data_IF_037284752491
#
_entry.id   IF_037284752491
#
_cell.length_a   1.000
_cell.length_b   1.000
_cell.length_c   1.000
_cell.angle_alpha   90.00
_cell.angle_beta   90.00
_cell.angle_gamma   90.00
#
_symmetry.space_group_name_H-M   'P 1'
#
loop_
_entity.id
_entity.type
_entity.pdbx_description
1 polymer ?
#
# COMPACT_ATOMS: atom_id res chain seq x y z
N UNK A 1 13.30 52.44 -4.34
CA UNK A 1 12.07 51.24 -5.37
C UNK A 1 12.43 49.84 -4.96
N UNK A 2 10.84 49.49 -4.02
CA UNK A 2 10.31 48.22 -3.87
C UNK A 2 10.13 47.75 -5.31
N UNK A 3 10.73 46.30 -4.62
CA UNK A 3 9.90 45.01 -5.70
C UNK A 3 9.74 44.16 -5.01
N UNK A 4 9.00 44.18 -3.93
CA UNK A 4 8.05 42.87 -3.18
C UNK A 4 8.13 41.25 -4.20
N UNK A 5 8.91 40.43 -3.66
CA UNK A 5 8.96 39.41 -4.14
C UNK A 5 7.75 38.59 -3.25
N UNK A 6 6.93 37.91 -4.19
CA UNK A 6 5.10 37.37 -4.54
C UNK A 6 5.60 36.52 -3.05
N UNK A 7 5.13 36.39 -1.87
CA UNK A 7 5.17 35.89 -1.29
C UNK A 7 3.79 34.80 -1.57
N UNK A 8 3.55 33.91 -2.71
CA UNK A 8 2.57 32.79 -1.91
C UNK A 8 3.21 31.77 -1.38
N UNK A 9 2.94 31.81 -0.40
CA UNK A 9 3.36 30.57 0.55
C UNK A 9 2.50 29.13 0.08
N UNK A 10 2.86 28.32 -0.04
CA UNK A 10 2.85 26.90 -0.79
C UNK A 10 1.21 26.44 0.29
N UNK A 11 -0.02 25.82 -0.12
CA UNK A 11 -0.78 25.06 0.25
C UNK A 11 0.09 24.47 1.68
N UNK A 12 -0.55 24.13 2.74
CA UNK A 12 0.53 24.02 3.75
C UNK A 12 1.19 22.18 3.81
N UNK A 13 2.23 22.23 3.53
CA UNK A 13 2.70 20.59 3.22
C UNK A 13 1.99 19.83 4.47
N UNK A 14 1.48 18.70 4.39
CA UNK A 14 1.39 18.45 5.43
C UNK A 14 2.61 17.65 6.51
N UNK A 15 2.49 18.24 7.43
CA UNK A 15 3.81 18.26 8.23
C UNK A 15 3.85 16.74 8.93
N UNK A 16 3.14 15.40 9.34
CA UNK A 16 2.89 14.63 9.85
C UNK A 16 2.32 15.00 11.87
N UNK A 17 2.77 16.09 12.20
CA UNK A 17 2.77 16.93 13.82
C UNK A 17 1.07 16.81 13.68
N UNK A 18 0.14 16.78 13.17
CA UNK A 18 -1.23 17.58 13.78
C UNK A 18 -1.70 16.46 14.64
N UNK A 19 -1.71 15.23 14.35
CA UNK A 19 -1.88 14.00 15.70
C UNK A 19 -0.67 13.96 16.41
N UNK A 20 0.21 14.27 16.29
CA UNK A 20 1.39 14.31 17.15
C UNK A 20 1.18 15.62 18.72
N UNK A 21 0.94 16.56 17.91
CA UNK A 21 0.26 17.87 18.59
C UNK A 21 -0.80 17.78 19.60
N UNK A 22 -1.91 17.52 19.21
CA UNK A 22 -3.28 16.90 19.53
C UNK A 22 -3.27 16.09 20.84
N UNK A 23 -2.62 14.97 20.32
CA UNK A 23 -2.74 13.75 20.95
C UNK A 23 -1.35 13.40 22.38
N UNK A 24 -0.29 13.80 21.62
CA UNK A 24 0.88 13.90 22.67
C UNK A 24 1.30 12.12 21.86
N UNK A 25 0.78 12.00 20.63
CA UNK A 25 1.61 11.23 19.91
C UNK A 25 3.14 11.22 19.96
N UNK A 26 4.39 10.70 19.51
CA UNK A 26 5.53 10.60 18.59
C UNK A 26 6.12 9.57 18.06
N UNK A 27 6.59 10.18 17.07
CA UNK A 27 6.98 8.71 16.00
C UNK A 27 8.51 9.22 16.28
N UNK A 28 9.47 7.92 17.06
CA UNK A 28 10.80 8.28 17.71
C UNK A 28 11.71 7.07 16.53
N UNK A 29 12.48 7.33 16.50
CA UNK A 29 13.58 6.59 15.75
C UNK A 29 14.73 7.25 14.64
N UNK A 30 14.91 6.40 13.49
CA UNK A 30 15.62 6.92 12.45
C UNK A 30 15.01 8.43 11.32
N UNK A 31 15.82 9.34 11.66
CA UNK A 31 15.42 10.63 10.61
C UNK A 31 14.97 10.70 9.66
N UNK A 32 15.04 9.95 9.20
CA UNK A 32 13.95 9.90 7.70
C UNK A 32 12.78 8.97 7.81
N UNK A 33 12.53 8.54 9.03
CA UNK A 33 11.24 8.14 9.88
C UNK A 33 9.75 8.89 9.58
N UNK A 34 10.13 10.23 9.76
CA UNK A 34 8.81 11.19 9.40
C UNK A 34 8.90 11.29 8.10
N UNK A 35 9.63 11.41 7.52
CA UNK A 35 9.69 11.20 5.59
C UNK A 35 8.98 10.50 5.31
N UNK A 36 9.10 8.58 5.68
CA UNK A 36 8.47 7.85 5.35
C UNK A 36 6.81 8.02 5.57
N UNK A 37 6.57 8.46 6.61
CA UNK A 37 5.02 8.16 7.75
C UNK A 37 5.12 9.68 8.11
N UNK A 38 3.39 9.84 8.56
CA UNK A 38 3.17 10.84 9.31
C UNK A 38 1.64 9.72 10.03
N UNK A 39 1.08 10.70 11.00
CA UNK A 39 -0.09 9.94 11.79
C UNK A 39 -1.32 10.66 11.15
N UNK A 40 -2.22 9.66 11.21
CA UNK A 40 -4.03 9.48 11.08
C UNK A 40 -4.62 9.31 12.07
N UNK A 41 -5.96 9.29 12.28
CA UNK A 41 -6.93 8.86 13.27
C UNK A 41 -7.90 7.73 12.67
N UNK A 42 -8.34 6.97 13.42
CA UNK A 42 -9.25 5.73 12.63
C UNK A 42 -9.98 5.37 14.25
N UNK A 43 -11.64 5.38 13.93
CA UNK A 43 -12.64 4.40 14.70
C UNK A 43 -11.68 3.17 14.89
N UNK A 44 -10.94 2.86 16.13
CA UNK A 44 -10.86 1.75 16.25
C UNK A 44 -10.43 1.71 18.06
N UNK A 45 -10.90 0.10 18.61
CA UNK A 45 -10.96 0.29 19.88
C UNK A 45 -9.73 0.25 20.60
N UNK A 46 -9.03 -0.79 19.58
CA UNK A 46 -6.86 -0.89 20.43
C UNK A 46 -6.45 -0.03 19.93
N UNK A 47 -6.23 0.80 19.15
CA UNK A 47 -5.34 1.74 18.77
C UNK A 47 -5.85 3.25 18.19
N UNK A 48 -6.08 4.24 18.81
CA UNK A 48 -6.37 5.52 18.20
C UNK A 48 -5.87 6.17 17.02
N UNK A 49 -4.58 6.00 16.82
CA UNK A 49 -3.35 6.25 16.06
C UNK A 49 -3.28 5.84 14.44
N UNK A 50 -3.10 5.48 13.28
CA UNK A 50 -2.83 5.10 12.23
C UNK A 50 -1.38 5.55 11.56
N UNK A 51 -0.67 4.94 10.99
CA UNK A 51 0.16 5.28 10.28
C UNK A 51 0.05 5.23 9.04
N UNK A 52 0.24 6.32 8.25
CA UNK A 52 0.29 6.79 6.93
C UNK A 52 1.41 7.02 6.16
N UNK A 53 1.26 6.36 5.22
CA UNK A 53 2.62 6.46 4.37
C UNK A 53 2.72 7.47 3.55
N UNK A 54 3.80 8.15 4.00
CA UNK A 54 3.81 9.18 2.83
C UNK A 54 4.78 9.02 1.09
N UNK A 55 4.95 7.26 1.14
CA UNK A 55 5.67 6.94 -0.16
C UNK A 55 5.03 6.11 -0.78
N UNK A 56 3.92 5.27 -0.24
CA UNK A 56 3.43 4.44 -0.82
C UNK A 56 1.85 4.02 -1.81
N UNK A 57 1.73 5.68 -1.89
CA UNK A 57 0.35 5.81 -2.83
C UNK A 57 -1.02 5.70 -2.02
N UNK A 58 -0.70 4.70 -0.70
CA UNK A 58 -1.96 4.21 -0.55
C UNK A 58 -2.84 5.03 -0.07
N UNK A 59 -2.85 6.30 0.61
CA UNK A 59 -4.15 7.13 1.07
C UNK A 59 -3.62 8.29 0.97
N UNK A 60 -2.40 9.05 0.58
CA UNK A 60 -1.84 10.00 -0.33
C UNK A 60 -1.36 9.74 -1.57
N UNK A 61 -2.12 11.05 -2.42
CA UNK A 61 -1.31 10.91 -3.96
C UNK A 61 0.32 11.12 -3.77
N UNK A 62 0.48 10.89 -4.70
CA UNK A 62 2.50 10.66 -4.47
C UNK A 62 3.11 10.38 -5.62
N UNK A 63 3.99 10.84 -6.06
CA UNK A 63 4.82 10.82 -7.38
C UNK A 63 5.14 8.88 -7.88
N UNK A 64 4.33 8.22 -8.72
CA UNK A 64 4.89 7.13 -9.27
C UNK A 64 6.31 6.80 -8.88
N UNK A 65 6.82 7.23 -9.81
CA UNK A 65 8.24 7.26 -9.14
C UNK A 65 8.77 7.15 -7.97
N UNK A 66 8.52 7.74 -6.83
CA UNK A 66 8.31 7.92 -5.59
C UNK A 66 8.15 6.43 -4.84
N UNK A 67 6.64 5.78 -5.14
CA UNK A 67 6.11 4.94 -5.41
C UNK A 67 6.82 3.80 -5.10
N UNK A 68 7.05 3.29 -6.63
CA UNK A 68 7.67 2.20 -7.35
C UNK A 68 9.24 2.14 -6.78
N UNK A 69 10.06 3.42 -6.55
CA UNK A 69 11.21 3.26 -5.94
C UNK A 69 11.58 2.52 -4.41
N UNK A 70 10.76 3.16 -3.74
CA UNK A 70 11.25 2.51 -2.49
C UNK A 70 10.67 1.33 -2.12
N UNK A 71 10.04 0.46 -3.15
CA UNK A 71 9.78 -0.89 -3.15
C UNK A 71 11.14 -1.59 -4.14
N UNK A 72 11.38 -1.07 -5.08
CA UNK A 72 12.58 -1.39 -5.96
C UNK A 72 13.93 -1.37 -4.82
N UNK A 73 14.19 -0.43 -4.48
CA UNK A 73 15.22 -0.26 -3.40
C UNK A 73 15.68 -1.12 -2.28
N UNK A 74 14.15 -1.51 -1.63
CA UNK A 74 13.83 -2.65 -0.80
C UNK A 74 14.33 -3.96 -1.37
N UNK A 75 14.04 -4.30 -2.44
CA UNK A 75 14.24 -5.71 -3.09
C UNK A 75 15.48 -5.46 -3.54
N UNK A 76 16.71 -4.51 -3.74
CA UNK A 76 17.98 -4.50 -3.85
C UNK A 76 18.38 -4.91 -3.15
N UNK A 77 18.06 -4.04 -1.65
CA UNK A 77 18.54 -4.77 -0.79
C UNK A 77 18.67 -6.07 -0.04
N UNK A 78 17.56 -6.61 -0.81
CA UNK A 78 16.81 -8.04 -0.24
C UNK A 78 18.07 -8.91 -1.63
N UNK A 79 18.08 -8.46 -2.65
CA UNK A 79 18.83 -9.07 -3.31
C UNK A 79 20.31 -9.09 -2.77
N UNK A 80 20.93 -7.87 -2.82
CA UNK A 80 22.29 -7.70 -1.56
C UNK A 80 22.52 -8.71 -0.76
N UNK A 81 21.38 -8.77 0.14
CA UNK A 81 21.29 -10.16 1.40
C UNK A 81 21.68 -11.46 0.81
N UNK A 82 20.73 -12.13 0.01
CA UNK A 82 20.79 -13.16 -0.50
C UNK A 82 21.92 -13.77 -1.24
N UNK A 83 22.36 -12.98 -2.28
CA UNK A 83 23.30 -12.88 -2.64
C UNK A 83 22.73 -13.78 -3.84
N UNK A 84 23.46 -15.57 -4.37
CA UNK A 84 23.05 -16.28 -5.41
C UNK A 84 21.62 -16.77 -5.08
N UNK A 85 21.34 -16.98 -3.21
CA UNK A 85 20.17 -17.68 -3.31
C UNK A 85 18.77 -16.61 -3.99
N UNK A 86 18.92 -15.46 -3.98
CA UNK A 86 18.00 -14.71 -4.77
C UNK A 86 17.68 -14.68 -6.12
N UNK A 87 18.24 -16.10 -7.21
CA UNK A 87 17.87 -16.63 -8.32
C UNK A 87 16.41 -17.43 -7.76
N UNK A 88 16.25 -18.30 -6.55
CA UNK A 88 15.57 -19.35 -6.36
C UNK A 88 14.73 -18.36 -5.14
N UNK A 89 14.76 -17.63 -4.97
CA UNK A 89 13.74 -16.39 -4.15
C UNK A 89 12.27 -16.38 -4.62
N UNK A 90 11.34 -16.57 -4.11
CA UNK A 90 9.93 -16.12 -4.06
C UNK A 90 9.46 -14.82 -3.38
N UNK A 91 9.02 -13.85 -3.37
CA UNK A 91 8.07 -13.10 -2.81
C UNK A 91 6.38 -13.09 -2.81
N UNK A 92 6.41 -13.24 -1.20
CA UNK A 92 5.23 -12.93 -1.07
C UNK A 92 4.59 -11.21 -0.77
N UNK A 93 3.49 -10.44 -1.30
CA UNK A 93 3.17 -9.43 -0.66
C UNK A 93 1.98 -9.99 0.59
N UNK A 94 1.62 -8.78 1.54
CA UNK A 94 0.45 -8.63 2.24
C UNK A 94 -0.43 -8.00 1.55
N UNK A 95 -1.59 -8.48 1.34
CA UNK A 95 -2.68 -7.69 1.35
C UNK A 95 -3.26 -6.77 2.21
N UNK A 96 -3.86 -5.59 1.95
CA UNK A 96 -3.79 -5.16 0.89
C UNK A 96 -3.06 -4.09 0.42
N UNK A 97 -2.18 -3.65 1.27
CA UNK A 97 -0.98 -2.10 1.56
C UNK A 97 -0.11 -2.33 0.47
N UNK A 98 0.47 -4.22 1.36
CA UNK A 98 1.67 -3.89 0.45
C UNK A 98 1.46 -5.11 -1.05
N UNK A 99 0.88 -5.19 -1.97
CA UNK A 99 0.23 -5.56 -3.04
C UNK A 99 1.22 -4.98 -3.83
N UNK A 100 1.23 -3.84 -3.96
CA UNK A 100 1.85 -2.67 -4.81
C UNK A 100 3.51 -2.81 -4.20
N UNK A 101 3.98 -3.37 -2.95
CA UNK A 101 5.38 -3.11 -2.88
C UNK A 101 6.00 -3.78 -2.84
N UNK A 102 5.20 -5.40 -2.87
CA UNK A 102 5.27 -6.80 -2.79
C UNK A 102 5.93 -7.03 -4.51
N UNK A 103 5.58 -6.52 -5.41
CA UNK A 103 5.77 -6.17 -6.51
C UNK A 103 6.83 -5.86 -7.08
N UNK A 104 6.97 -4.25 -6.65
CA UNK A 104 8.17 -3.32 -6.41
C UNK A 104 9.44 -4.00 -5.95
N UNK A 105 8.89 -4.74 -5.01
CA UNK A 105 10.21 -5.58 -4.09
C UNK A 105 10.72 -6.23 -5.07
N UNK A 106 9.92 -7.27 -5.83
CA UNK A 106 10.14 -8.41 -6.54
C UNK A 106 10.53 -7.97 -7.57
N UNK A 107 10.48 -6.97 -8.32
CA UNK A 107 10.96 -5.93 -9.44
C UNK A 107 12.33 -5.82 -8.90
N UNK A 108 12.62 -5.28 -8.22
CA UNK A 108 14.10 -4.59 -7.20
C UNK A 108 15.31 -5.98 -7.42
N UNK A 109 14.37 -7.11 -6.98
CA UNK A 109 15.14 -8.34 -6.66
C UNK A 109 15.64 -8.85 -7.78
N UNK A 110 14.73 -9.21 -9.23
CA UNK A 110 14.98 -9.53 -10.49
C UNK A 110 14.41 -10.20 -10.79
N UNK A 111 14.94 -11.54 -10.39
CA UNK A 111 14.40 -12.74 -11.19
C UNK A 111 13.35 -13.23 -10.34
N UNK A 112 12.56 -12.92 -9.42
CA UNK A 112 11.76 -13.87 -8.15
C UNK A 112 10.29 -13.70 -8.78
N UNK A 113 9.46 -15.02 -9.04
CA UNK A 113 8.44 -14.58 -8.87
C UNK A 113 7.76 -13.96 -7.67
N UNK A 114 6.65 -13.14 -7.90
CA UNK A 114 5.42 -12.54 -6.69
C UNK A 114 4.44 -13.24 -7.03
N UNK A 115 3.70 -13.39 -5.51
CA UNK A 115 2.23 -14.11 -5.06
C UNK A 115 2.11 -12.31 -3.92
N UNK A 116 0.82 -12.50 -3.88
CA UNK A 116 0.33 -11.60 -2.93
C UNK A 116 -1.02 -12.67 -2.09
N UNK A 117 -0.87 -12.24 -1.14
CA UNK A 117 -2.84 -12.83 -0.49
C UNK A 117 -3.78 -12.20 -0.84
N UNK A 118 -4.87 -12.36 -0.54
CA UNK A 118 -6.03 -11.70 -0.50
C UNK A 118 -7.12 -12.44 0.51
N UNK A 119 -7.78 -11.79 0.51
CA UNK A 119 -9.27 -11.92 1.00
C UNK A 119 -10.58 -12.30 0.15
N UNK A 120 -9.89 -12.37 -0.75
CA UNK A 120 -11.34 -12.94 -2.02
C UNK A 120 -10.93 -14.68 -2.39
N UNK A 121 -11.99 -14.81 -2.30
CA UNK A 121 -11.85 -16.13 -2.75
C UNK A 121 -12.00 -16.25 -3.93
N UNK A 122 -11.75 -16.74 -4.86
CA UNK A 122 -12.16 -17.13 -6.33
C UNK A 122 -12.66 -18.58 -6.18
N UNK A 123 -13.59 -18.95 -7.29
CA UNK A 123 -13.63 -19.77 -7.38
C UNK A 123 -13.20 -20.28 -8.38
N UNK A 124 -12.71 -21.82 -8.03
CA UNK A 124 -12.13 -22.95 -8.85
C UNK A 124 -10.41 -22.98 -8.92
N UNK A 125 -10.08 -21.99 -8.16
CA UNK A 125 -8.77 -21.60 -7.44
C UNK A 125 -8.78 -22.81 -6.11
N UNK A 126 -7.48 -23.64 -6.41
CA UNK A 126 -7.33 -24.28 -4.90
C UNK A 126 -6.53 -23.13 -3.99
N UNK A 127 -6.70 -23.33 -2.84
CA UNK A 127 -5.99 -22.60 -1.71
C UNK A 127 -4.57 -23.18 -1.30
N UNK A 128 -3.59 -22.49 -1.89
CA UNK A 128 -2.26 -23.16 -1.18
C UNK A 128 -1.56 -22.87 0.24
N UNK A 129 -1.94 -21.94 0.91
CA UNK A 129 -1.72 -21.50 2.00
C UNK A 129 -2.93 -20.59 2.41
N UNK A 130 -2.42 -20.11 3.73
CA UNK A 130 -3.61 -18.73 4.31
C UNK A 130 -2.99 -18.59 5.57
N UNK A 131 -3.39 -17.24 6.23
CA UNK A 131 -3.30 -16.96 7.84
C UNK A 131 -4.04 -16.17 8.17
N UNK A 132 -4.25 -15.61 9.71
CA UNK A 132 -5.07 -14.47 10.27
C UNK A 132 -4.44 -13.74 10.79
N UNK A 133 -5.22 -12.47 10.50
CA UNK A 133 -4.22 -11.38 11.02
C UNK A 133 -4.95 -10.85 12.41
N UNK A 134 -3.66 -10.76 13.39
CA UNK A 134 -4.03 -10.47 14.92
C UNK A 134 -5.13 -9.88 15.40
N UNK A 135 -4.96 -8.56 14.87
CA UNK A 135 -5.76 -7.27 15.21
C UNK A 135 -7.44 -7.31 14.63
N UNK A 136 -7.74 -8.50 13.61
CA UNK A 136 -8.96 -7.94 12.86
C UNK A 136 -10.18 -9.23 13.75
N UNK A 137 -10.60 -9.70 14.23
CA UNK A 137 -11.81 -10.28 14.86
C UNK A 137 -11.85 -11.51 13.52
N UNK A 138 -12.05 -11.25 12.48
CA UNK A 138 -12.61 -11.92 11.37
C UNK A 138 -11.62 -12.13 9.88
N UNK A 139 -10.75 -11.75 9.33
CA UNK A 139 -9.82 -11.61 8.68
C UNK A 139 -8.83 -12.52 7.64
N UNK A 140 -9.16 -13.75 7.70
CA UNK A 140 -8.64 -14.57 6.61
C UNK A 140 -7.80 -14.39 5.59
N UNK A 141 -6.27 -14.69 4.95
CA UNK A 141 -6.01 -14.57 3.90
C UNK A 141 -5.29 -15.20 3.09
N UNK A 142 -5.75 -15.63 2.02
CA UNK A 142 -6.11 -16.71 1.41
C UNK A 142 -4.93 -16.77 0.28
N UNK A 143 -3.83 -17.59 -0.08
CA UNK A 143 -2.73 -18.08 -0.98
C UNK A 143 -3.44 -18.99 -2.36
N UNK A 144 -3.60 -18.14 -3.33
CA UNK A 144 -4.38 -18.93 -4.69
C UNK A 144 -3.29 -18.41 -5.62
N UNK A 145 -2.16 -19.28 -5.28
CA UNK A 145 -1.56 -19.50 -7.52
C UNK A 145 -2.27 -20.13 -7.92
N UNK A 146 -2.14 -20.04 -9.27
CA UNK A 146 -2.72 -20.75 -10.45
C UNK A 146 -1.59 -21.97 -10.54
N UNK A 147 0.18 -21.81 -10.40
CA UNK A 147 0.84 -22.83 -10.17
C UNK A 147 1.45 -22.38 -8.57
N UNK A 148 0.94 -23.97 -8.40
CA UNK A 148 0.86 -24.65 -7.05
C UNK A 148 2.36 -25.01 -6.76
N UNK A 149 3.64 -25.16 -7.82
CA UNK A 149 4.40 -25.08 -8.25
C UNK A 149 5.15 -23.35 -7.33
N UNK A 150 4.70 -23.18 -7.33
CA UNK A 150 5.29 -21.25 -7.25
C UNK A 150 5.53 -21.80 -5.20
N UNK A 151 5.06 -22.13 -4.42
CA UNK A 151 5.50 -22.14 -3.02
C UNK A 151 6.18 -23.33 -2.77
N UNK A 152 6.20 -24.70 -3.72
CA UNK A 152 6.65 -25.72 -3.37
C UNK A 152 8.28 -25.84 -3.56
N UNK A 153 9.15 -24.80 -4.08
CA UNK A 153 10.49 -24.66 -3.45
C UNK A 153 11.01 -24.72 -2.26
N UNK A 154 12.52 -24.87 -2.41
CA UNK A 154 13.28 -24.92 -1.12
C UNK A 154 13.92 -23.45 -1.01
N UNK A 155 13.84 -22.92 -2.12
CA UNK A 155 14.85 -20.94 -2.05
C UNK A 155 13.75 -20.02 -0.93
N UNK A 156 14.56 -19.16 -0.68
CA UNK A 156 14.39 -18.24 -0.01
C UNK A 156 12.91 -17.49 -0.25
N UNK A 157 11.76 -17.43 0.81
CA UNK A 157 10.81 -16.85 1.31
C UNK A 157 10.64 -15.27 1.39
N UNK A 158 10.63 -14.65 -0.08
CA UNK A 158 10.47 -12.78 0.97
C UNK A 158 9.29 -12.45 1.25
N UNK A 159 8.99 -12.26 2.68
CA UNK A 159 7.58 -11.96 2.87
C UNK A 159 7.61 -10.46 2.77
N UNK A 160 6.86 -9.29 2.60
CA UNK A 160 6.85 -7.99 2.23
C UNK A 160 5.64 -7.52 2.69
N UNK A 161 5.50 -7.12 3.71
CA UNK A 161 4.26 -5.94 4.40
C UNK A 161 4.73 -4.42 4.71
N UNK A 162 4.11 -3.49 4.86
CA UNK A 162 4.29 -1.96 4.68
C UNK A 162 4.65 -1.92 6.27
N UNK A 163 4.21 -2.22 7.41
CA UNK A 163 4.57 -1.92 8.72
C UNK A 163 5.21 -3.11 9.45
N UNK A 164 6.22 -3.48 10.07
CA UNK A 164 6.58 -4.66 10.61
C UNK A 164 6.46 -3.87 12.29
N UNK A 165 5.46 -4.21 13.10
CA UNK A 165 5.36 -4.04 14.60
C UNK A 165 5.97 -5.14 15.18
N UNK A 166 4.65 -5.94 16.01
CA UNK A 166 4.99 -6.75 17.17
C UNK A 166 5.09 -8.48 16.26
N UNK A 167 4.87 -8.62 14.90
CA UNK A 167 5.51 -9.56 14.34
C UNK A 167 4.40 -10.47 13.91
N UNK A 168 3.41 -10.70 14.58
CA UNK A 168 2.61 -11.66 15.20
C UNK A 168 1.87 -12.60 13.24
N UNK A 169 1.53 -11.70 12.81
CA UNK A 169 1.18 -11.64 11.07
C UNK A 169 2.26 -12.44 10.65
N UNK A 170 3.05 -11.97 10.84
CA UNK A 170 4.70 -12.82 9.79
C UNK A 170 4.80 -13.92 10.15
N UNK A 171 5.10 -13.86 11.91
CA UNK A 171 5.45 -15.32 12.49
C UNK A 171 4.50 -16.36 12.28
N UNK A 172 3.11 -15.97 12.52
CA UNK A 172 2.19 -16.86 12.46
C UNK A 172 1.76 -17.68 10.77
N UNK A 173 2.16 -16.52 9.64
CA UNK A 173 2.26 -16.76 7.75
C UNK A 173 3.59 -17.74 7.74
N UNK A 174 4.56 -17.08 8.44
CA UNK A 174 5.60 -18.40 8.25
C UNK A 174 5.41 -19.53 8.93
N UNK A 175 5.16 -19.89 10.16
CA UNK A 175 4.54 -21.23 10.76
C UNK A 175 3.88 -22.06 9.90
N UNK A 176 2.71 -21.38 9.49
CA UNK A 176 1.85 -22.19 8.37
C UNK A 176 2.58 -22.74 7.10
N UNK A 177 2.75 -21.37 7.04
CA UNK A 177 3.65 -21.87 5.25
C UNK A 177 5.00 -22.53 5.59
N UNK A 178 5.53 -22.62 6.70
CA UNK A 178 6.67 -23.63 6.70
C UNK A 178 6.30 -25.26 7.43
N UNK A 179 5.17 -25.44 7.95
CA UNK A 179 4.67 -26.85 7.79
C UNK A 179 4.27 -27.58 6.78
N UNK A 180 4.21 -26.66 5.90
CA UNK A 180 3.48 -26.65 4.28
C UNK A 180 4.74 -26.56 3.40
N UNK A 181 5.45 -26.01 3.13
CA UNK A 181 5.90 -25.83 2.31
C UNK A 181 7.58 -25.21 2.90
N UNK A 182 8.26 -26.08 3.97
CA UNK A 182 9.70 -25.31 4.91
C UNK A 182 10.65 -25.06 3.89
N UNK A 183 11.41 -23.92 4.15
CA UNK A 183 12.19 -23.06 3.59
C UNK A 183 13.30 -23.19 4.70
N UNK A 184 14.68 -22.85 4.58
CA UNK A 184 15.76 -22.82 4.97
C UNK A 184 16.01 -21.20 5.75
N UNK A 185 15.10 -20.74 4.28
CA UNK A 185 15.73 -18.82 4.82
C UNK A 185 14.38 -18.31 4.55
N UNK A 186 13.94 -17.23 5.68
CA UNK A 186 12.99 -16.43 5.34
C UNK A 186 13.60 -14.97 5.38
N UNK A 187 13.27 -13.95 4.48
CA UNK A 187 12.83 -12.53 4.22
C UNK A 187 12.16 -11.91 4.89
N UNK A 188 11.87 -10.98 5.86
CA UNK A 188 10.89 -10.21 6.21
C UNK A 188 11.46 -8.63 5.70
N UNK A 189 10.37 -7.93 4.65
CA UNK A 189 10.55 -6.90 3.86
C UNK A 189 9.18 -5.80 5.13
N UNK A 190 9.74 -4.88 5.43
CA UNK A 190 8.73 -3.91 5.33
C UNK A 190 9.36 -2.24 5.07
N UNK A 191 8.19 -1.25 4.85
CA UNK A 191 8.60 -0.20 4.78
C UNK A 191 9.48 0.49 5.97
N UNK A 192 8.77 0.09 7.08
CA UNK A 192 9.12 0.77 8.48
C UNK A 192 9.26 -0.76 9.42
N UNK A 193 10.30 -0.84 10.25
CA UNK A 193 10.26 -1.44 11.84
C UNK A 193 9.57 -0.41 12.81
N UNK A 194 8.92 -1.05 12.90
CA UNK A 194 8.21 -0.42 14.17
C UNK A 194 7.70 -1.29 15.72
N UNK A 195 8.80 -2.13 15.48
CA UNK A 195 9.34 -2.97 16.80
C UNK A 195 9.45 -2.55 18.26
N UNK A 196 9.11 -2.72 19.34
CA UNK A 196 9.58 -2.29 20.72
C UNK A 196 10.59 -2.99 20.83
N UNK A 197 11.25 -3.04 21.78
CA UNK A 197 12.76 -3.35 22.50
C UNK A 197 12.04 -4.52 23.15
N UNK A 198 10.74 -4.95 23.62
CA UNK A 198 10.34 -6.33 23.93
C UNK A 198 9.74 -7.41 22.65
N UNK A 199 9.96 -6.43 21.64
CA UNK A 199 9.61 -7.36 20.72
C UNK A 199 11.14 -8.06 19.72
N UNK A 200 12.14 -7.29 19.58
CA UNK A 200 13.14 -7.15 18.77
C UNK A 200 13.63 -8.68 18.95
N UNK A 201 13.86 -9.93 20.05
CA UNK A 201 14.16 -10.88 20.37
C UNK A 201 13.31 -12.04 19.98
N UNK A 202 12.13 -11.90 19.39
CA UNK A 202 10.73 -13.04 19.12
C UNK A 202 11.07 -13.84 17.69
N UNK A 203 11.40 -12.99 16.82
CA UNK A 203 12.33 -13.46 15.69
C UNK A 203 13.42 -13.91 15.79
N UNK A 204 14.60 -14.06 16.49
CA UNK A 204 15.27 -14.89 16.68
C UNK A 204 15.28 -15.94 17.48
N UNK A 205 13.90 -15.86 18.67
CA UNK A 205 13.33 -16.89 19.21
C UNK A 205 12.79 -17.77 17.90
N UNK A 206 12.29 -17.33 17.04
CA UNK A 206 11.30 -18.41 16.16
C UNK A 206 11.90 -18.73 15.45
N UNK A 207 13.23 -18.28 14.59
CA UNK A 207 13.94 -18.43 13.76
C UNK A 207 14.83 -20.26 14.55
N UNK A 208 14.93 -20.05 15.50
CA UNK A 208 15.49 -20.93 16.58
C UNK A 208 14.25 -22.50 16.48
N UNK A 209 13.19 -22.12 16.72
CA UNK A 209 11.98 -22.87 16.97
C UNK A 209 11.54 -23.29 15.42
N UNK A 210 11.93 -23.12 14.65
CA UNK A 210 11.74 -23.67 13.23
C UNK A 210 12.22 -24.16 12.70
N UNK A 211 14.27 -24.55 13.03
CA UNK A 211 15.36 -24.62 12.56
C UNK A 211 15.50 -23.92 11.43
N UNK A 212 15.75 -22.63 10.72
CA UNK A 212 15.16 -22.13 9.76
C UNK A 212 16.00 -20.31 10.00
N UNK A 213 16.66 -19.72 9.44
CA UNK A 213 17.14 -18.64 9.25
C UNK A 213 16.01 -17.18 9.02
N UNK A 214 15.73 -16.13 9.94
CA UNK A 214 14.49 -15.03 9.23
C UNK A 214 15.40 -13.99 9.07
N UNK A 215 15.69 -12.93 8.46
CA UNK A 215 16.33 -12.14 8.19
C UNK A 215 15.05 -11.14 8.23
N UNK A 216 15.65 -9.64 8.70
CA UNK A 216 14.26 -8.58 8.36
C UNK A 216 15.36 -7.25 7.69
N UNK A 217 14.40 -7.05 6.76
CA UNK A 217 14.80 -5.60 5.76
C UNK A 217 14.19 -4.71 5.65
N UNK A 218 14.22 -3.14 6.76
CA UNK A 218 13.55 -2.57 6.89
C UNK A 218 13.98 -1.07 5.94
N UNK A 219 12.93 -0.02 5.37
CA UNK A 219 13.69 1.20 5.26
C UNK A 219 13.36 2.50 6.13
N UNK A 220 13.11 2.35 7.36
CA UNK A 220 13.67 2.91 8.21
C UNK A 220 12.94 1.92 9.64
N UNK A 221 13.55 2.34 10.80
CA UNK A 221 13.34 1.74 12.16
C UNK A 221 12.70 2.90 13.15
N UNK A 222 11.75 2.87 14.00
CA UNK A 222 11.29 3.35 14.99
C UNK A 222 10.17 2.44 15.92
N UNK A 223 9.68 3.44 16.57
CA UNK A 223 8.54 2.95 17.34
C UNK A 223 7.27 4.56 17.54
N UNK A 224 6.55 4.20 17.82
CA UNK A 224 5.46 4.98 18.30
C UNK A 224 5.27 4.84 19.93
N UNK A 225 5.37 6.35 20.51
CA UNK A 225 5.28 6.84 22.01
C UNK A 225 3.73 7.04 21.83
N UNK A 226 3.31 6.39 22.86
CA UNK A 226 1.87 6.46 23.28
C UNK A 226 1.95 7.80 24.65
N UNK A 227 0.90 8.29 25.35
CA UNK A 227 0.79 9.39 26.38
C UNK A 227 -0.52 8.65 26.82
N UNK A 228 -0.50 8.46 28.05
CA UNK A 228 -1.65 7.66 29.02
C UNK A 228 -3.02 8.48 28.55
N UNK A 229 -3.88 7.70 28.08
CA UNK A 229 -5.36 7.65 27.94
C UNK A 229 -5.27 8.24 26.47
N UNK A 230 -4.15 8.16 25.75
CA UNK A 230 -4.28 8.80 23.83
C UNK A 230 -5.13 7.39 23.51
N UNK A 231 -6.13 6.69 24.30
CA UNK A 231 -7.33 6.22 22.96
C UNK A 231 -8.27 6.82 23.42
N UNK A 232 -8.71 6.87 25.23
CA UNK A 232 -10.27 7.97 24.93
C UNK A 232 -10.24 9.01 24.24
N UNK A 233 -8.90 9.83 24.27
CA UNK A 233 -8.59 11.50 24.23
C UNK A 233 -9.19 11.39 22.09
N UNK A 234 -8.36 10.11 21.62
CA UNK A 234 -8.20 9.90 20.32
C UNK A 234 -9.75 9.62 19.87
N UNK A 235 -10.78 8.91 20.32
CA UNK A 235 -11.63 8.47 19.97
C UNK A 235 -12.95 9.84 20.61
N UNK A 236 -12.33 10.43 21.33
CA UNK A 236 -13.46 11.99 21.72
C UNK A 236 -12.85 12.83 20.85
N UNK A 237 -11.91 12.26 20.07
CA UNK A 237 -11.47 13.30 18.91
C UNK A 237 -12.29 13.36 17.80
N UNK A 238 -12.00 11.82 17.42
CA UNK A 238 -12.78 11.52 16.39
C UNK A 238 -14.44 11.65 16.27
N UNK A 239 -15.13 11.75 17.63
CA UNK A 239 -15.92 11.73 17.71
C UNK A 239 -16.65 13.67 17.53
N UNK A 240 -16.05 14.10 17.45
CA UNK A 240 -15.91 15.39 18.01
C UNK A 240 -16.15 16.18 16.65
N UNK A 241 -15.32 15.23 15.33
CA UNK A 241 -15.02 15.71 14.10
C UNK A 241 -15.84 15.44 13.65
N UNK A 242 -16.48 13.71 13.81
CA UNK A 242 -17.74 13.28 13.09
C UNK A 242 -18.97 13.90 13.06
N UNK A 243 -19.17 14.40 14.64
CA UNK A 243 -20.81 15.20 15.24
C UNK A 243 -20.30 16.58 14.58
N UNK A 244 -19.01 17.23 14.36
CA UNK A 244 -18.91 18.84 13.83
C UNK A 244 -19.29 18.98 12.39
N UNK A 245 -19.05 17.59 11.58
CA UNK A 245 -18.71 17.40 10.31
C UNK A 245 -20.38 16.46 9.78
N UNK A 246 -21.31 16.44 10.33
CA UNK A 246 -21.96 15.14 9.68
C UNK A 246 -21.91 14.70 7.96
N UNK A 247 -21.76 15.69 7.63
CA UNK A 247 -21.11 15.51 6.33
C UNK A 247 -19.73 14.80 6.14
N UNK A 248 -19.23 14.73 6.78
CA UNK A 248 -18.24 13.73 6.64
C UNK A 248 -19.05 11.84 7.15
N UNK A 249 -19.51 11.59 8.05
CA UNK A 249 -20.24 10.68 8.00
C UNK A 249 -21.46 10.02 6.55
N UNK A 250 -21.90 11.59 5.66
CA UNK A 250 -22.36 11.27 4.97
C UNK A 250 -22.12 12.10 3.21
N UNK A 251 -20.53 12.29 3.06
CA UNK A 251 -20.09 12.34 1.93
C UNK A 251 -20.73 11.63 0.74
N UNK A 252 -21.17 10.73 0.81
CA UNK A 252 -22.67 10.28 -0.11
C UNK A 252 -23.44 11.09 -0.35
N UNK A 253 -23.55 12.43 -0.96
CA UNK A 253 -24.78 12.47 -1.84
C UNK A 253 -24.67 11.51 -2.45
N UNK A 254 -26.37 10.41 -2.59
CA UNK A 254 -26.63 9.93 -3.24
C UNK A 254 -26.08 10.19 -4.98
N UNK A 255 -24.91 9.58 -5.82
CA UNK A 255 -24.87 9.80 -6.69
C UNK A 255 -26.03 10.47 -7.43
N UNK A 256 -25.69 11.67 -8.34
CA UNK A 256 -26.70 11.88 -9.09
C UNK A 256 -27.23 10.73 -10.25
N UNK A 257 -28.39 10.27 -10.34
CA UNK A 257 -29.28 9.09 -10.99
C UNK A 257 -28.78 9.69 -12.91
N UNK A 258 -28.69 10.97 -12.89
CA UNK A 258 -28.64 11.31 -14.19
C UNK A 258 -28.04 12.58 -14.49
N UNK A 259 -26.87 13.07 -15.67
CA UNK A 259 -26.16 11.98 -16.18
C UNK A 259 -24.84 11.69 -15.62
N UNK A 260 -24.24 11.16 -15.29
CA UNK A 260 -22.81 10.86 -15.17
C UNK A 260 -21.93 11.72 -16.51
N UNK A 261 -21.14 12.36 -15.65
CA UNK A 261 -19.91 12.68 -17.02
C UNK A 261 -19.56 12.03 -17.49
N UNK A 262 -19.21 11.88 -19.04
CA UNK A 262 -19.22 11.11 -19.97
C UNK A 262 -17.51 10.53 -19.67
N UNK A 263 -17.96 9.50 -19.18
CA UNK A 263 -16.41 8.76 -18.85
C UNK A 263 -16.33 7.91 -19.99
N UNK A 264 -14.78 8.35 -20.49
CA UNK A 264 -14.00 7.82 -20.98
C UNK A 264 -13.11 6.44 -21.13
N UNK A 265 -13.55 5.23 -21.82
CA UNK A 265 -13.22 4.14 -22.31
C UNK A 265 -11.71 4.09 -22.61
N UNK A 266 -10.70 3.70 -22.30
CA UNK A 266 -9.65 3.52 -23.05
C UNK A 266 -9.09 1.95 -23.25
N UNK A 267 -9.23 1.44 -24.46
CA UNK A 267 -8.54 -0.29 -24.37
C UNK A 267 -7.35 0.31 -24.29
N UNK A 268 -6.40 -0.47 -23.19
CA UNK A 268 -4.84 -0.36 -23.26
C UNK A 268 -4.49 -1.31 -24.43
N UNK A 269 -5.50 -2.72 -24.96
CA UNK A 269 -4.79 -3.41 -25.78
C UNK A 269 -3.97 -4.50 -24.43
N UNK A 270 -4.88 -5.04 -23.58
CA UNK A 270 -3.69 -6.18 -22.45
C UNK A 270 -3.63 -6.53 -23.10
N UNK A 271 -2.01 -7.23 -22.48
CA UNK A 271 -1.13 -8.26 -23.37
C UNK A 271 -1.70 -9.43 -23.45
N UNK A 272 -2.65 -10.60 -23.94
CA UNK A 272 -3.27 -11.73 -23.64
C UNK A 272 -2.28 -12.47 -23.22
N UNK A 273 -3.13 -13.26 -21.78
CA UNK A 273 -1.94 -13.86 -20.97
C UNK A 273 -1.47 -13.24 -20.13
N UNK A 274 -1.20 -11.98 -19.92
CA UNK A 274 -0.46 -11.28 -19.12
C UNK A 274 -1.34 -11.24 -17.90
N UNK A 275 -0.86 -11.64 -16.29
CA UNK A 275 -1.95 -11.54 -15.16
C UNK A 275 -1.78 -9.86 -15.26
N UNK A 276 -3.03 -9.67 -15.03
CA UNK A 276 -3.90 -8.08 -14.24
C UNK A 276 -2.23 -8.12 -13.20
N UNK A 277 -2.05 -8.67 -12.20
CA UNK A 277 -1.80 -8.53 -10.80
C UNK A 277 -0.89 -9.91 -10.39
N UNK A 278 -0.84 -9.96 -8.92
CA UNK A 278 0.21 -11.01 -7.96
C UNK A 278 -0.30 -11.87 -7.85
N UNK A 279 -1.74 -11.90 -7.27
CA UNK A 279 -3.12 -12.89 -6.55
C UNK A 279 -2.43 -13.86 -7.14
N UNK A 280 -2.48 -14.84 -8.26
CA UNK A 280 -2.42 -15.80 -8.77
C UNK A 280 -0.90 -16.13 -9.14
N UNK A 281 -0.03 -15.44 -9.14
CA UNK A 281 1.68 -15.69 -9.54
C UNK A 281 1.87 -14.84 -10.62
N UNK A 282 2.65 -13.61 -10.55
CA UNK A 282 3.17 -13.09 -11.63
C UNK A 282 4.60 -13.22 -11.56
N UNK A 283 5.45 -13.89 -12.63
CA UNK A 283 6.31 -14.15 -13.09
C UNK A 283 7.45 -13.24 -13.49
N UNK A 284 8.86 -13.57 -13.29
CA UNK A 284 9.84 -12.70 -14.54
C UNK A 284 9.48 -12.59 -16.20
N UNK A 285 8.44 -13.28 -16.25
CA UNK A 285 8.12 -13.67 -18.13
C UNK A 285 6.82 -12.73 -18.08
N UNK A 286 6.02 -12.84 -17.02
CA UNK A 286 5.24 -11.63 -17.32
C UNK A 286 5.69 -10.31 -16.88
N UNK A 287 7.15 -10.05 -16.17
CA UNK A 287 7.33 -8.58 -15.88
C UNK A 287 7.94 -8.26 -17.47
N UNK A 288 8.73 -9.03 -17.91
CA UNK A 288 9.11 -8.56 -19.20
C UNK A 288 8.37 -8.52 -20.76
N UNK A 289 6.81 -9.29 -20.44
CA UNK A 289 6.06 -8.64 -21.29
C UNK A 289 5.19 -7.60 -20.95
N UNK A 290 4.83 -7.46 -19.73
CA UNK A 290 4.72 -5.93 -19.32
C UNK A 290 5.55 -4.91 -19.45
N UNK A 291 6.49 -4.82 -19.37
CA UNK A 291 7.74 -3.92 -19.55
C UNK A 291 7.50 -3.50 -20.92
N UNK A 292 7.60 -4.41 -22.00
CA UNK A 292 7.27 -4.68 -23.48
C UNK A 292 6.46 -3.66 -24.07
N UNK A 293 4.76 -3.25 -23.37
CA UNK A 293 3.83 -3.38 -23.78
C UNK A 293 3.59 -2.13 -23.15
N UNK A 294 4.09 -1.52 -21.89
CA UNK A 294 4.05 -0.49 -21.15
C UNK A 294 3.61 0.70 -21.93
N UNK A 295 4.91 1.34 -23.36
CA UNK A 295 4.96 2.47 -24.13
C UNK A 295 3.81 2.55 -24.84
N UNK A 296 3.53 1.38 -25.48
CA UNK A 296 2.11 1.47 -26.02
C UNK A 296 1.14 1.85 -25.61
N UNK A 297 0.60 0.66 -24.60
CA UNK A 297 -0.17 1.22 -23.56
C UNK A 297 -0.40 2.77 -23.05
N UNK A 298 0.65 3.34 -22.65
CA UNK A 298 0.74 4.73 -21.97
C UNK A 298 0.11 5.78 -23.15
N UNK A 299 0.75 5.37 -24.45
CA UNK A 299 0.69 6.38 -25.82
C UNK A 299 -0.72 6.27 -25.93
N UNK A 300 -1.88 5.43 -25.90
CA UNK A 300 -3.12 5.13 -25.79
C UNK A 300 -3.62 6.19 -24.89
N UNK A 301 -3.46 5.72 -23.53
CA UNK A 301 -3.77 6.68 -22.17
C UNK A 301 -3.87 8.06 -22.63
N UNK A 302 -2.48 8.51 -22.77
CA UNK A 302 -2.00 9.81 -23.04
C UNK A 302 -2.98 10.22 -24.07
N UNK A 303 -3.26 9.58 -25.34
CA UNK A 303 -4.31 10.24 -26.22
C UNK A 303 -5.75 10.51 -25.88
N UNK A 304 -6.09 9.79 -24.66
CA UNK A 304 -7.38 9.95 -24.16
C UNK A 304 -7.48 11.15 -23.26
N UNK A 305 -6.24 11.79 -22.55
CA UNK A 305 -5.48 12.80 -21.32
C UNK A 305 -5.98 13.98 -22.55
N UNK A 306 -6.68 15.13 -21.66
CA UNK A 306 -6.63 16.13 -22.46
C UNK A 306 -5.47 16.68 -22.59
N UNK A 307 -4.89 17.42 -23.36
CA UNK A 307 -3.63 17.83 -23.83
C UNK A 307 -3.12 19.12 -23.17
N UNK A 308 -4.47 19.73 -22.21
CA UNK A 308 -4.23 21.16 -21.38
C UNK A 308 -4.32 20.51 -19.87
N UNK A 309 -4.51 19.13 -19.70
CA UNK A 309 -4.44 18.65 -17.97
C UNK A 309 -2.77 18.56 -17.58
N UNK A 310 -2.54 19.23 -16.80
CA UNK A 310 -1.18 19.77 -15.65
C UNK A 310 -1.54 19.13 -14.31
N UNK A 311 -2.65 18.25 -13.91
CA UNK A 311 -2.71 17.62 -13.03
C UNK A 311 -3.23 15.92 -13.50
N UNK A 312 -3.08 15.24 -13.53
CA UNK A 312 -3.20 13.98 -13.63
C UNK A 312 -3.22 13.32 -12.30
N UNK A 313 -4.22 12.21 -11.92
CA UNK A 313 -4.08 10.85 -11.12
C UNK A 313 -4.63 9.63 -11.88
N UNK A 314 -3.55 9.02 -11.35
CA UNK A 314 -3.83 7.56 -11.75
C UNK A 314 -4.49 6.59 -10.32
N UNK A 315 -5.39 6.22 -10.43
CA UNK A 315 -5.89 5.96 -9.38
C UNK A 315 -6.42 4.11 -9.77
N UNK A 316 -5.36 3.52 -8.44
CA UNK A 316 -5.21 1.85 -8.30
C UNK A 316 -6.17 1.56 -7.87
N UNK A 317 -6.99 0.29 -7.52
CA UNK A 317 -7.84 -0.14 -7.01
C UNK A 317 -7.40 -1.80 -5.86
N UNK A 318 -7.50 -1.47 -4.79
CA UNK A 318 -7.57 -2.30 -3.75
C UNK A 318 -6.40 -3.18 -3.60
N UNK A 319 -5.82 -4.14 -4.30
CA UNK A 319 -4.90 -4.96 -4.73
C UNK A 319 -4.60 -5.03 -6.20
N UNK A 320 -5.16 -4.09 -6.99
CA UNK A 320 -4.89 -4.20 -8.61
C UNK A 320 -3.71 -2.53 -8.33
N UNK A 321 -3.05 -2.65 -7.63
CA UNK A 321 -2.00 -1.67 -6.95
C UNK A 321 -0.84 -1.38 -8.28
N UNK A 322 -0.12 -2.53 -8.34
CA UNK A 322 0.70 -2.41 -9.26
C UNK A 322 0.89 -2.30 -10.97
N UNK A 323 -0.35 -2.36 -11.53
CA UNK A 323 -0.50 -2.45 -13.37
C UNK A 323 -0.72 -0.67 -13.40
N UNK A 324 -1.48 -0.08 -12.44
CA UNK A 324 -1.41 1.42 -12.89
C UNK A 324 -0.66 1.90 -12.13
N UNK A 325 0.31 1.56 -11.27
CA UNK A 325 1.70 2.09 -10.85
C UNK A 325 2.90 2.45 -11.99
N UNK A 326 2.71 1.03 -12.37
CA UNK A 326 3.10 1.46 -13.79
C UNK A 326 3.22 1.67 -14.96
N UNK A 327 1.68 1.94 -15.19
CA UNK A 327 1.25 3.34 -16.67
C UNK A 327 1.62 4.26 -15.61
N UNK A 328 1.59 4.63 -14.08
CA UNK A 328 1.30 6.16 -14.04
C UNK A 328 3.55 6.65 -14.40
N UNK A 329 3.68 5.63 -13.94
CA UNK A 329 5.43 5.88 -14.01
C UNK A 329 5.64 6.21 -15.12
N UNK A 330 5.16 5.30 -16.20
CA UNK A 330 5.40 5.64 -17.79
C UNK A 330 4.95 7.15 -17.83
N UNK A 331 3.28 7.19 -17.98
CA UNK A 331 3.11 8.21 -17.97
C UNK A 331 4.29 9.51 -17.80
N UNK A 332 4.38 9.56 -16.40
CA UNK A 332 5.33 10.61 -15.56
C UNK A 332 6.35 10.64 -16.50
N UNK A 333 6.74 9.94 -17.40
CA UNK A 333 7.93 10.37 -18.07
C UNK A 333 7.84 10.95 -19.49
N UNK A 334 6.32 10.59 -20.41
CA UNK A 334 6.11 10.87 -21.32
C UNK A 334 5.13 12.35 -21.77
N UNK A 335 4.37 12.62 -19.81
CA UNK A 335 3.69 13.88 -19.98
C UNK A 335 3.80 15.11 -19.30
N UNK A 336 5.23 15.76 -20.54
CA UNK A 336 5.94 16.91 -20.27
C UNK A 336 5.32 17.90 -19.38
N UNK A 337 5.65 18.40 -18.31
CA UNK A 337 4.88 19.76 -18.32
C UNK A 337 3.50 19.23 -17.40
N UNK A 338 3.26 18.53 -17.06
CA UNK A 338 2.02 17.96 -16.28
C UNK A 338 2.79 16.91 -14.91
N UNK A 339 2.03 17.39 -13.79
CA UNK A 339 2.21 16.52 -12.46
C UNK A 339 1.21 15.29 -12.53
N UNK A 340 2.45 14.08 -12.45
CA UNK A 340 1.24 12.76 -13.19
C UNK A 340 1.52 12.12 -11.33
N UNK A 341 0.59 11.78 -10.76
CA UNK A 341 0.62 11.34 -9.00
C UNK A 341 -0.71 9.53 -9.08
N UNK A 342 -0.29 9.17 -8.12
CA UNK A 342 -0.99 8.11 -8.17
C UNK A 342 -1.12 7.55 -6.69
N UNK A 343 -2.96 6.99 -6.80
CA UNK A 343 -3.01 6.51 -5.40
C UNK A 343 -3.76 5.36 -5.50
N UNK A 344 -3.98 4.75 -4.63
CA UNK A 344 -5.13 3.57 -4.50
C UNK A 344 -6.69 3.35 -3.33
N UNK A 345 -7.53 3.23 -4.12
CA UNK A 345 -8.91 2.83 -3.00
C UNK A 345 -8.27 1.88 -2.04
N UNK A 346 -9.00 2.15 -1.25
CA UNK A 346 -9.05 1.12 0.04
C UNK A 346 -10.34 0.35 0.97
N UNK A 347 -10.11 -0.37 1.47
CA UNK A 347 -11.11 -0.87 2.85
C UNK A 347 -11.34 -0.44 3.95
N UNK A 348 -9.95 0.15 4.36
CA UNK A 348 -9.77 0.86 5.49
C UNK A 348 -10.42 2.11 6.12
N UNK A 349 -11.53 2.12 6.88
CA UNK A 349 -12.09 3.71 7.13
C UNK A 349 -10.87 3.88 8.12
N UNK A 350 -10.36 5.68 7.44
CA UNK A 350 -9.76 6.21 7.74
C UNK A 350 -10.65 7.69 8.32
N UNK A 351 -10.42 8.32 9.42
CA UNK A 351 -11.15 9.76 9.66
C UNK A 351 -10.37 10.66 8.67
N UNK A 352 -11.25 11.46 7.33
CA UNK A 352 -10.88 12.45 7.35
C UNK A 352 -11.16 13.89 7.99
N UNK A 353 -10.25 14.79 8.10
CA UNK A 353 -10.40 16.29 8.26
C UNK A 353 -9.87 17.10 7.70
N UNK A 354 -10.62 17.77 6.95
CA UNK A 354 -10.02 19.52 5.89
C UNK A 354 -8.89 20.81 7.03
N UNK A 355 -8.09 19.94 7.49
CA UNK A 355 -6.67 20.81 8.02
C UNK A 355 -5.79 20.55 7.42
N UNK A 356 -4.92 21.67 6.60
CA UNK A 356 -3.81 21.15 6.08
C UNK A 356 -2.80 20.79 7.14
N UNK A 357 -2.87 20.36 7.97
CA UNK A 357 -1.71 19.66 8.54
C UNK A 357 -2.20 18.46 8.98
N UNK A 358 -2.97 17.88 8.49
CA UNK A 358 -3.68 16.59 8.48
C UNK A 358 -3.31 15.87 7.22
N UNK A 359 -2.81 14.42 7.24
CA UNK A 359 -3.05 13.17 6.31
C UNK A 359 -3.97 13.28 5.12
N UNK A 360 -4.97 13.23 5.84
CA UNK A 360 -6.17 12.46 4.71
C UNK A 360 -7.59 13.99 5.54
N UNK A 361 -7.70 14.49 4.48
CA UNK A 361 -8.18 15.84 4.34
C UNK A 361 -9.80 15.56 3.50
N UNK A 362 -9.49 15.04 2.25
CA UNK A 362 -10.76 14.32 1.90
C UNK A 362 -11.15 13.08 1.34
N UNK A 363 -12.23 12.67 1.92
CA UNK A 363 -13.06 10.85 1.74
C UNK A 363 -14.24 10.98 0.79
N UNK A 364 -13.59 9.69 -0.30
CA UNK A 364 -15.02 9.54 -1.08
C UNK A 364 -15.27 7.78 -0.11
N UNK A 365 -16.79 7.76 -0.15
CA UNK A 365 -17.26 6.32 0.19
C UNK A 365 -18.24 5.88 -0.90
N UNK A 366 -18.01 4.31 -0.89
CA UNK A 366 -18.82 3.70 -2.07
C UNK A 366 -18.64 2.20 -1.72
N UNK A 367 -19.62 1.94 -1.98
CA UNK A 367 -19.98 0.15 -1.50
C UNK A 367 -19.00 -0.57 -3.06
N UNK A 368 -18.80 -1.83 -2.22
CA UNK A 368 -18.00 -2.64 -2.76
C UNK A 368 -18.29 -3.00 -3.90
N UNK A 369 -17.68 -3.36 -5.39
CA UNK A 369 -18.11 -4.08 -6.40
C UNK A 369 -18.35 -5.35 -6.27
N UNK A 370 -17.45 -5.71 -4.88
CA UNK A 370 -17.25 -7.42 -5.46
C UNK A 370 -18.01 -7.97 -3.58
N UNK A 371 -18.07 -9.46 -3.42
CA UNK A 371 -18.21 -9.86 -2.34
C UNK A 371 -17.03 -10.69 -1.69
N UNK A 372 -16.50 -9.93 -0.91
CA UNK A 372 -15.16 -10.31 0.08
C UNK A 372 -15.65 -10.41 1.14
N UNK A 373 -14.71 -12.00 1.64
CA UNK A 373 -15.12 -12.78 2.80
C UNK A 373 -15.34 -12.17 4.22
N UNK A 374 -14.75 -10.98 4.29
CA UNK A 374 -15.72 -9.77 5.44
C UNK A 374 -16.66 -9.23 5.07
N UNK A 375 -17.54 -9.56 3.99
CA UNK A 375 -19.31 -9.13 3.60
C UNK A 375 -19.25 -8.12 3.07
N UNK A 376 -19.94 -7.54 2.37
CA UNK A 376 -20.26 -6.32 1.68
C UNK A 376 -19.99 -5.19 2.78
N UNK A 377 -19.21 -3.69 2.15
CA UNK A 377 -18.46 -3.26 2.97
C UNK A 377 -18.19 -1.94 2.03
N UNK A 378 -18.08 -0.81 2.79
CA UNK A 378 -17.66 0.24 2.02
C UNK A 378 -15.97 0.08 1.50
N UNK A 379 -16.17 0.87 0.57
CA UNK A 379 -14.86 1.48 0.14
C UNK A 379 -14.20 3.13 0.18
N UNK A 380 -13.23 2.94 -0.16
CA UNK A 380 -12.87 4.19 0.10
C UNK A 380 -11.48 5.10 -0.57
N UNK A 381 -12.01 6.30 -0.90
CA UNK A 381 -10.66 7.09 -1.76
C UNK A 381 -10.13 8.01 -1.21
N UNK A 382 -9.54 8.53 -0.97
CA UNK A 382 -8.86 9.74 -0.02
C UNK A 382 -8.22 10.86 -1.20
N UNK A 383 -8.22 11.86 -0.40
CA UNK A 383 -7.31 12.95 -1.16
C UNK A 383 -7.70 13.09 -2.58
N UNK A 384 -8.87 12.63 -3.19
CA UNK A 384 -9.23 12.56 -4.08
C UNK A 384 -9.88 13.87 -4.89
N UNK A 385 -11.39 14.09 -4.03
CA UNK A 385 -12.37 14.65 -3.93
C UNK A 385 -11.85 16.24 -3.29
N UNK A 386 -12.22 17.18 -4.15
CA UNK A 386 -11.62 18.59 -3.94
C UNK A 386 -10.01 18.78 -4.22
N UNK A 387 -8.92 17.68 -4.91
CA UNK A 387 -8.04 18.07 -4.97
C UNK A 387 -7.41 18.92 -6.16
N UNK A 388 -8.31 19.42 -6.88
CA UNK A 388 -7.88 19.91 -7.87
C UNK A 388 -7.36 19.18 -9.54
N UNK A 389 -7.36 17.78 -9.69
CA UNK A 389 -6.93 17.35 -10.66
C UNK A 389 -7.95 17.33 -11.88
N UNK A 390 -7.11 17.48 -12.98
CA UNK A 390 -7.86 17.95 -14.16
C UNK A 390 -8.24 16.42 -14.66
N UNK A 391 -7.88 15.39 -14.59
CA UNK A 391 -8.16 13.76 -14.99
C UNK A 391 -7.78 12.95 -13.89
N UNK A 392 -8.94 12.56 -13.49
CA UNK A 392 -8.51 10.94 -12.63
C UNK A 392 -9.09 9.67 -13.56
N UNK A 393 -7.70 8.82 -13.73
CA UNK A 393 -7.96 7.49 -14.64
C UNK A 393 -8.01 6.47 -13.69
#
# INVERSE_FOLDING_TARGET
MNNAVNSKVPDTIWSGTWVAERLGVALVGDESLTDLLGLALRRNPKRAHLLVSNVLGKHVPQSPTVVYGHGFALGRRVRDLLGEEAATAVVLGYAETATGLGHSVADGLGTAPYLHSTRRPVAGVAQAGGFEESHSHATSHLLLPEDAGLLAGDGPLVLVDDEFSTGNTVLNTIRDLHERYPRGRYVVVALVDMRSEADAGRLDEFAREIDARVDLVAAASGNVRLPEGVLEKGQELVAQFEIAHPGARRTARPAPTQPHPTHHRVDLHWPPALPDGGRHGFTPSHRARLESALPEMTARLAEAIPADARRIHILGFEELMYAPLRLARELEQVAQGAEVTYSTTTRSPVLAVDDPGYAIRSRIVFPAHDTPADGPGDRYAYNIAGAGFDVVV
#
